data_IF_470038087801
#
_entry.id   IF_470038087801
#
_cell.length_a   1.000
_cell.length_b   1.000
_cell.length_c   1.000
_cell.angle_alpha   90.00
_cell.angle_beta   90.00
_cell.angle_gamma   90.00
#
_symmetry.space_group_name_H-M   'P 1'
#
loop_
_entity.id
_entity.type
_entity.pdbx_description
1 polymer ?
#
# COMPACT_ATOMS: atom_id res chain seq x y z
N UNK A 1 3.79 -34.32 -5.55
CA UNK A 1 2.88 -33.82 -5.40
C UNK A 1 3.16 -32.35 -6.29
N UNK A 2 2.53 -31.44 -7.13
CA UNK A 2 2.61 -30.71 -7.86
C UNK A 2 1.79 -29.60 -7.44
N UNK A 3 2.05 -28.61 -6.30
CA UNK A 3 1.16 -27.68 -5.79
C UNK A 3 0.64 -27.10 -6.77
N UNK A 4 -0.68 -26.88 -7.11
CA UNK A 4 -1.05 -26.21 -8.37
C UNK A 4 -1.48 -24.32 -7.70
N UNK A 5 -0.63 -23.82 -8.21
CA UNK A 5 -0.67 -22.50 -8.33
C UNK A 5 -1.99 -21.90 -7.42
N UNK A 6 -2.60 -21.85 -6.40
CA UNK A 6 -3.39 -20.75 -5.87
C UNK A 6 -4.45 -19.84 -7.04
N UNK A 7 -5.11 -20.03 -7.28
CA UNK A 7 -6.16 -19.17 -8.51
C UNK A 7 -5.49 -17.60 -7.75
N UNK A 8 -5.48 -16.39 -8.40
CA UNK A 8 -5.26 -15.30 -7.73
C UNK A 8 -6.41 -15.07 -7.16
N UNK A 9 -6.25 -14.48 -5.50
CA UNK A 9 -7.88 -14.10 -4.88
C UNK A 9 -7.97 -12.62 -5.56
N UNK A 10 -9.15 -12.91 -5.98
CA UNK A 10 -9.87 -11.85 -6.39
C UNK A 10 -10.44 -11.24 -5.09
N UNK A 11 -10.47 -9.69 -5.32
CA UNK A 11 -10.72 -8.72 -4.19
C UNK A 11 -11.55 -8.25 -4.85
N UNK A 12 -12.23 -7.55 -3.80
CA UNK A 12 -13.29 -6.09 -4.12
C UNK A 12 -12.30 -5.01 -4.25
N UNK A 13 -12.08 -3.95 -4.97
CA UNK A 13 -11.41 -2.99 -4.67
C UNK A 13 -11.71 -1.77 -3.76
N UNK A 14 -12.57 -2.43 -2.80
CA UNK A 14 -12.72 -1.79 -1.99
C UNK A 14 -11.92 -2.29 0.04
N UNK A 15 -11.33 -3.79 -0.31
CA UNK A 15 -10.74 -3.99 0.25
C UNK A 15 -9.50 -3.97 0.25
N UNK A 16 -8.52 -3.56 -0.50
CA UNK A 16 -7.22 -2.88 -0.50
C UNK A 16 -7.72 -1.72 0.02
N UNK A 17 -8.58 -0.64 -0.83
CA UNK A 17 -8.83 1.05 -0.02
C UNK A 17 -9.01 0.46 1.97
N UNK A 18 -9.53 -0.44 1.91
CA UNK A 18 -9.97 -0.71 3.50
C UNK A 18 -8.33 -1.17 4.19
N UNK A 19 -7.80 -2.14 3.54
CA UNK A 19 -6.49 -2.47 4.13
C UNK A 19 -5.39 -1.02 3.88
N UNK A 20 -5.34 -0.51 2.99
CA UNK A 20 -4.78 0.89 3.15
C UNK A 20 -4.53 2.02 3.40
N UNK A 21 -6.00 2.20 4.18
CA UNK A 21 -6.29 2.87 5.30
C UNK A 21 -6.26 2.77 6.75
N UNK A 22 -6.00 1.26 6.48
CA UNK A 22 -5.64 0.96 8.00
C UNK A 22 -4.11 1.35 8.31
N UNK A 23 -3.45 1.01 6.79
CA UNK A 23 -2.31 1.26 7.39
C UNK A 23 -1.86 2.60 7.68
N UNK A 24 -2.31 3.27 6.46
CA UNK A 24 -2.15 4.76 7.07
C UNK A 24 -2.66 5.30 8.84
N UNK A 25 -3.67 5.10 8.86
CA UNK A 25 -4.04 5.05 10.36
C UNK A 25 -2.84 4.84 11.63
N UNK A 26 -1.90 3.58 11.20
CA UNK A 26 -1.51 3.30 11.75
C UNK A 26 -0.06 3.81 12.38
N UNK A 27 -0.14 4.83 10.72
CA UNK A 27 0.92 5.93 10.89
C UNK A 27 0.63 7.09 11.10
N UNK A 28 -0.61 7.54 12.01
CA UNK A 28 -1.43 8.30 11.82
C UNK A 28 -1.46 9.53 10.56
N UNK A 29 -1.04 9.19 9.48
CA UNK A 29 -1.58 9.86 8.24
C UNK A 29 -2.70 10.34 8.04
N UNK A 30 -2.86 11.55 7.64
CA UNK A 30 -4.45 12.12 7.11
C UNK A 30 -4.92 11.34 5.91
N UNK A 31 -4.48 11.04 4.74
CA UNK A 31 -4.53 10.11 3.36
C UNK A 31 -3.91 8.80 3.43
N UNK A 32 -4.88 8.29 2.83
CA UNK A 32 -4.68 6.82 2.13
C UNK A 32 -3.99 7.47 0.73
N UNK A 33 -2.74 7.04 0.61
CA UNK A 33 -1.32 7.49 -0.46
C UNK A 33 -1.44 6.15 -1.21
N UNK A 34 -0.60 6.12 -2.33
CA UNK A 34 -0.38 4.89 -3.02
C UNK A 34 0.90 4.18 -2.46
N UNK A 35 1.72 4.61 -1.33
CA UNK A 35 2.45 3.96 -0.51
C UNK A 35 1.59 3.11 0.32
N UNK A 36 0.48 3.48 1.03
CA UNK A 36 -0.11 2.52 1.70
C UNK A 36 -1.16 1.66 0.50
N UNK A 37 -1.29 1.51 -0.35
CA UNK A 37 -1.81 0.42 -1.01
C UNK A 37 -0.81 -0.43 -0.96
N UNK A 38 0.31 0.10 -1.65
CA UNK A 38 1.79 -0.99 -1.64
C UNK A 38 1.49 -2.03 -0.36
N UNK A 39 1.60 -1.07 0.58
CA UNK A 39 1.56 -1.68 2.05
C UNK A 39 0.31 -2.35 1.97
N UNK A 40 -0.54 -2.49 1.98
CA UNK A 40 -1.53 -3.64 1.81
C UNK A 40 -1.89 -4.63 0.84
N UNK A 41 -1.15 -4.39 -0.35
CA UNK A 41 -0.65 -5.11 -1.20
C UNK A 41 0.28 -6.57 -0.70
N UNK A 42 1.02 -5.75 0.01
CA UNK A 42 1.89 -7.30 1.07
C UNK A 42 1.72 -8.35 1.83
N UNK A 43 0.35 -7.66 2.20
CA UNK A 43 -0.30 -8.63 3.18
C UNK A 43 -0.66 -10.02 2.46
N UNK A 44 -0.88 -9.64 1.39
CA UNK A 44 -0.53 -11.03 0.56
C UNK A 44 0.83 -11.65 0.09
N UNK A 45 1.31 -12.77 0.64
CA UNK A 45 2.17 -13.57 0.72
C UNK A 45 2.53 -13.86 -0.93
N UNK A 46 1.68 -13.96 -1.90
CA UNK A 46 1.74 -14.24 -3.48
C UNK A 46 2.77 -12.80 -4.22
N UNK A 47 2.27 -11.74 -3.38
CA UNK A 47 2.64 -10.04 -3.75
C UNK A 47 3.90 -10.04 -3.35
N UNK A 48 3.85 -10.42 -1.96
CA UNK A 48 5.40 -10.76 -1.12
C UNK A 48 6.25 -11.35 -2.08
N UNK A 49 6.04 -12.79 -2.57
CA UNK A 49 7.08 -13.53 -3.45
C UNK A 49 7.12 -12.96 -4.20
N UNK A 50 6.48 -12.14 -5.34
CA UNK A 50 6.64 -11.38 -6.68
C UNK A 50 7.43 -10.23 -6.17
N UNK A 51 7.42 -9.53 -5.63
CA UNK A 51 8.30 -8.28 -5.21
C UNK A 51 9.47 -8.76 -4.80
N UNK A 52 9.83 -9.85 -3.65
CA UNK A 52 11.10 -10.11 -3.14
C UNK A 52 11.18 -9.78 -2.25
N UNK A 53 10.37 -9.02 -1.28
CA UNK A 53 9.98 -8.16 0.16
C UNK A 53 8.90 -8.47 0.75
N UNK A 54 9.47 -8.52 1.80
CA UNK A 54 8.42 -8.90 3.20
C UNK A 54 7.70 -7.23 3.10
N UNK A 55 6.56 -7.47 4.07
CA UNK A 55 5.72 -6.36 4.63
C UNK A 55 6.52 -5.54 5.53
N UNK A 56 7.24 -6.15 6.51
CA UNK A 56 8.02 -5.85 7.40
C UNK A 56 9.09 -4.89 6.67
N UNK A 57 9.81 -5.50 6.15
CA UNK A 57 10.77 -4.79 5.51
C UNK A 57 10.24 -3.19 4.52
N UNK A 58 9.17 -3.49 4.29
CA UNK A 58 8.62 -2.46 3.36
C UNK A 58 7.94 -1.45 4.23
N UNK A 59 7.91 -1.69 5.68
CA UNK A 59 7.33 -0.92 7.07
C UNK A 59 8.39 0.40 7.61
N UNK A 60 9.54 -1.09 7.62
CA UNK A 60 10.78 -0.51 8.41
C UNK A 60 11.55 0.82 6.87
N UNK A 61 11.40 0.04 5.60
CA UNK A 61 12.05 1.32 4.43
C UNK A 61 11.29 2.47 4.73
N UNK A 62 9.97 2.15 4.95
CA UNK A 62 8.78 3.90 4.87
C UNK A 62 9.33 4.49 5.70
N UNK A 63 9.46 3.88 7.34
CA UNK A 63 10.18 4.62 8.19
C UNK A 63 11.13 5.41 8.59
N UNK A 64 12.09 4.53 7.50
CA UNK A 64 13.57 5.24 7.38
C UNK A 64 13.38 6.35 6.32
N UNK A 65 12.30 6.01 5.57
CA UNK A 65 12.22 7.84 4.55
C UNK A 65 11.95 8.96 4.84
N UNK A 66 10.72 8.81 6.23
CA UNK A 66 10.11 9.72 6.67
C UNK A 66 11.32 10.24 8.03
N UNK A 67 12.54 9.21 8.16
CA UNK A 67 13.44 10.19 9.06
C UNK A 67 14.29 10.67 8.66
N UNK A 68 14.66 10.57 7.48
CA UNK A 68 15.61 10.73 6.27
C UNK A 68 15.13 12.42 5.87
N UNK A 69 13.64 12.71 5.16
CA UNK A 69 13.49 13.70 5.30
C UNK A 69 12.83 14.79 6.70
N UNK A 70 12.84 14.37 7.61
CA UNK A 70 12.45 14.93 8.61
C UNK A 70 14.39 15.28 9.02
N UNK A 71 14.99 14.48 9.13
CA UNK A 71 16.44 14.84 9.70
C UNK A 71 16.89 15.86 8.10
N UNK A 72 16.48 15.42 7.15
CA UNK A 72 17.04 16.67 6.15
C UNK A 72 16.54 18.39 5.90
N UNK A 73 15.22 18.43 6.81
CA UNK A 73 14.56 19.35 7.37
C UNK A 73 14.88 20.02 8.78
N UNK A 74 16.28 19.78 9.26
CA UNK A 74 16.67 19.69 10.60
C UNK A 74 16.44 19.51 12.13
N UNK A 75 14.87 18.92 11.55
CA UNK A 75 14.14 17.80 12.64
C UNK A 75 14.72 16.84 12.68
N UNK A 76 15.49 16.17 13.17
CA UNK A 76 16.00 15.09 13.40
C UNK A 76 15.99 15.46 14.40
N UNK A 77 15.05 14.07 15.22
CA UNK A 77 14.92 13.38 16.99
C UNK A 77 15.91 14.22 17.95
N UNK A 78 14.80 15.70 18.39
CA UNK A 78 15.64 16.08 19.72
C UNK A 78 14.75 15.09 20.33
N UNK A 79 15.51 14.02 21.20
CA UNK A 79 14.85 13.60 22.33
C UNK A 79 14.49 14.26 23.47
N UNK A 80 14.73 15.51 23.49
CA UNK A 80 13.85 16.32 24.36
C UNK A 80 12.74 16.69 24.00
N UNK A 81 11.77 16.14 23.21
CA UNK A 81 10.69 17.05 22.56
C UNK A 81 9.93 16.18 23.99
N UNK A 82 8.55 16.77 24.95
CA UNK A 82 7.73 15.86 25.67
C UNK A 82 7.30 15.39 24.89
N UNK A 83 6.58 14.23 26.01
CA UNK A 83 6.13 13.45 24.71
C UNK A 83 4.43 14.29 24.35
N UNK A 84 3.93 13.97 23.34
CA UNK A 84 2.26 14.81 22.59
C UNK A 84 1.71 13.87 23.65
N UNK A 85 0.75 14.81 24.15
CA UNK A 85 -0.34 14.26 25.23
C UNK A 85 -1.03 12.90 23.89
N UNK A 86 -1.00 11.87 24.01
CA UNK A 86 -1.88 10.77 23.96
C UNK A 86 -2.78 10.83 23.52
N UNK A 87 -3.51 11.27 22.52
CA UNK A 87 -4.46 11.53 22.11
C UNK A 87 -5.51 10.02 22.40
N UNK A 88 -6.46 10.64 23.60
CA UNK A 88 -7.57 8.99 23.88
C UNK A 88 -7.53 8.23 22.71
N UNK A 89 -7.43 7.09 22.77
CA UNK A 89 -8.09 6.20 22.03
C UNK A 89 -9.40 6.50 22.02
N UNK A 90 -10.25 6.47 21.33
CA UNK A 90 -11.52 6.21 21.01
C UNK A 90 -12.33 5.23 21.03
N UNK A 91 -13.25 5.28 22.02
CA UNK A 91 -14.09 4.05 22.61
C UNK A 91 -14.43 2.94 21.14
N UNK A 92 -14.13 2.08 20.97
CA UNK A 92 -14.56 0.83 20.30
C UNK A 92 -15.70 1.49 19.18
N UNK A 93 -15.30 1.99 17.65
CA UNK A 93 -16.44 2.78 16.69
C UNK A 93 -17.04 1.32 16.68
N UNK A 94 -18.80 1.90 16.45
CA UNK A 94 -19.65 1.07 16.30
C UNK A 94 -19.30 0.74 15.10
N UNK A 95 -20.11 -0.48 14.38
CA UNK A 95 -19.90 -1.02 12.75
C UNK A 95 -20.18 0.08 11.68
N UNK A 96 -21.47 1.16 12.65
CA UNK A 96 -22.02 2.73 11.54
C UNK A 96 -20.78 4.16 11.69
N UNK A 97 -20.23 3.81 12.89
CA UNK A 97 -18.91 4.61 12.82
C UNK A 97 -18.08 4.22 11.89
N UNK A 98 -17.34 3.18 11.54
CA UNK A 98 -16.20 2.91 10.76
C UNK A 98 -16.91 3.01 9.37
N UNK A 99 -18.29 2.55 9.27
CA UNK A 99 -18.85 2.76 7.69
C UNK A 99 -18.74 4.60 7.28
N UNK A 100 -19.27 5.12 8.09
CA UNK A 100 -19.00 6.74 7.69
C UNK A 100 -18.59 8.31 8.36
N UNK A 101 -17.70 8.17 9.53
CA UNK A 101 -16.76 8.81 10.35
C UNK A 101 -15.42 8.56 9.53
N UNK A 102 -14.44 7.71 9.62
CA UNK A 102 -13.44 7.73 9.45
C UNK A 102 -12.49 6.58 8.67
N UNK A 103 -13.64 7.82 7.49
CA UNK A 103 -12.73 7.18 6.13
C UNK A 103 -11.42 8.13 5.73
N UNK A 104 -10.31 7.43 5.58
CA UNK A 104 -9.10 8.91 5.50
C UNK A 104 -9.57 8.68 3.85
N UNK A 105 -9.20 10.30 3.65
CA UNK A 105 -9.78 10.46 2.09
C UNK A 105 -8.34 9.48 1.26
N UNK A 106 -8.89 9.19 0.41
CA UNK A 106 -7.56 8.72 -0.40
C UNK A 106 -7.02 9.76 -1.28
N UNK A 107 -6.05 9.59 -1.65
CA UNK A 107 -4.99 10.72 -2.63
C UNK A 107 -5.73 10.76 -4.12
N UNK A 108 -5.69 11.32 -5.16
CA UNK A 108 -5.53 11.68 -6.23
C UNK A 108 -4.92 10.64 -7.35
N UNK A 109 -3.85 9.97 -6.66
CA UNK A 109 -2.71 9.20 -7.06
C UNK A 109 -3.13 7.82 -6.69
N UNK A 110 -3.83 7.47 -5.72
CA UNK A 110 -4.01 6.37 -4.70
C UNK A 110 -5.57 5.62 -5.44
N UNK A 111 -6.33 6.64 -5.91
CA UNK A 111 -7.81 6.41 -6.07
C UNK A 111 -7.69 6.24 -7.78
N UNK A 112 -6.54 7.03 -8.67
CA UNK A 112 -6.13 6.61 -9.81
C UNK A 112 -5.76 5.03 -10.34
N UNK A 113 -4.50 4.76 -9.63
CA UNK A 113 -4.27 3.46 -9.32
C UNK A 113 -5.25 2.32 -9.33
N UNK A 114 -6.50 2.53 -8.18
CA UNK A 114 -7.30 1.58 -8.37
C UNK A 114 -8.34 1.73 -9.27
N UNK A 115 -8.61 2.54 -9.86
CA UNK A 115 -9.60 2.80 -11.07
C UNK A 115 -9.07 2.53 -12.21
N UNK A 116 -7.71 2.67 -12.16
CA UNK A 116 -6.91 2.05 -13.51
C UNK A 116 -7.00 0.16 -13.52
N UNK A 117 -6.50 0.07 -12.55
CA UNK A 117 -6.48 -1.96 -12.18
C UNK A 117 -7.87 -2.55 -12.37
N UNK A 118 -9.05 -1.35 -11.49
CA UNK A 118 -10.60 -1.74 -12.28
C UNK A 118 -11.24 -1.97 -13.80
N UNK A 119 -10.79 -1.51 -14.15
CA UNK A 119 -11.01 -1.10 -15.69
C UNK A 119 -11.14 -2.43 -16.79
N UNK A 120 -10.22 -3.54 -16.65
CA UNK A 120 -11.42 -4.76 -17.28
C UNK A 120 -11.98 -5.31 -16.94
N UNK A 121 -12.30 -5.06 -14.93
CA UNK A 121 -13.68 -5.58 -14.86
C UNK A 121 -14.91 -4.29 -14.26
N UNK A 122 -14.91 -3.22 -15.24
CA UNK A 122 -15.63 -2.11 -14.56
C UNK A 122 -17.23 -2.62 -14.19
N UNK A 123 -18.05 -3.43 -14.44
CA UNK A 123 -18.66 -3.78 -14.23
C UNK A 123 -19.08 -4.17 -12.63
N UNK A 124 -18.17 -4.67 -12.27
CA UNK A 124 -18.11 -5.27 -10.56
C UNK A 124 -17.05 -4.70 -9.80
N UNK A 125 -16.39 -4.06 -10.37
CA UNK A 125 -15.39 -3.39 -9.10
C UNK A 125 -14.30 -4.49 -8.49
N UNK A 126 -14.23 -5.89 -9.48
CA UNK A 126 -13.42 -6.81 -8.66
C UNK A 126 -12.02 -6.50 -9.09
N UNK A 127 -11.01 -6.57 -8.34
CA UNK A 127 -9.23 -6.29 -8.65
C UNK A 127 -8.51 -7.71 -8.26
N UNK A 128 -7.22 -7.78 -8.65
CA UNK A 128 -6.75 -8.81 -8.30
C UNK A 128 -5.36 -7.71 -7.81
N UNK A 129 -4.81 -8.13 -6.37
CA UNK A 129 -3.90 -7.72 -6.07
C UNK A 129 -2.63 -7.27 -6.84
N UNK A 130 -2.22 -8.21 -8.05
CA UNK A 130 -1.38 -8.43 -8.82
C UNK A 130 -1.84 -6.85 -10.12
N UNK A 131 -3.12 -7.31 -10.30
CA UNK A 131 -4.04 -5.79 -11.47
C UNK A 131 -3.06 -4.26 -10.43
N UNK A 132 -3.60 -4.24 -9.23
CA UNK A 132 -3.13 -3.30 -8.54
C UNK A 132 -1.65 -2.81 -8.59
N UNK A 133 -1.08 -4.25 -8.40
CA UNK A 133 0.61 -3.98 -8.16
C UNK A 133 0.98 -3.63 -9.57
N UNK A 134 0.55 -3.90 -10.61
CA UNK A 134 1.18 -3.52 -12.20
C UNK A 134 1.21 -1.59 -12.62
N UNK A 135 -0.30 -1.58 -11.80
CA UNK A 135 -0.46 -0.36 -11.98
C UNK A 135 0.26 0.66 -10.75
N UNK A 136 1.04 0.15 -9.75
CA UNK A 136 1.49 0.83 -9.35
C UNK A 136 3.14 0.92 -9.57
N UNK A 137 3.80 -0.55 -10.26
CA UNK A 137 4.76 -0.15 -10.75
C UNK A 137 5.06 0.66 -12.12
N UNK A 138 3.96 1.44 -12.52
CA UNK A 138 4.12 2.80 -13.33
C UNK A 138 4.41 3.58 -12.93
N UNK A 139 3.91 3.71 -11.76
CA UNK A 139 4.17 5.03 -10.72
C UNK A 139 5.58 5.66 -10.86
N UNK A 140 5.98 6.66 -11.20
CA UNK A 140 7.20 7.28 -10.93
C UNK A 140 8.12 8.31 -9.91
N UNK A 141 9.42 8.27 -9.57
CA UNK A 141 8.84 9.73 -8.34
C UNK A 141 9.16 11.23 -8.85
N UNK A 142 8.27 11.85 -8.14
CA UNK A 142 8.61 11.67 -6.50
C UNK A 142 6.94 10.98 -6.13
N UNK A 143 6.03 9.92 -6.28
CA UNK A 143 5.37 9.39 -5.92
C UNK A 143 5.73 8.50 -5.15
N UNK A 144 5.28 8.37 -3.57
CA UNK A 144 4.93 7.67 -2.44
C UNK A 144 5.64 6.07 -3.02
N UNK A 145 4.86 5.65 -3.29
CA UNK A 145 4.87 4.36 -3.87
C UNK A 145 6.12 3.61 -4.81
N UNK A 146 6.19 4.48 -5.82
CA UNK A 146 7.82 4.67 -6.09
C UNK A 146 8.79 4.97 -6.10
N UNK A 147 8.64 5.65 -4.35
CA UNK A 147 10.13 5.91 -3.76
C UNK A 147 9.99 4.73 -2.95
N UNK A 148 9.26 4.19 -2.15
CA UNK A 148 9.33 3.27 -1.40
C UNK A 148 9.85 1.96 -2.00
N UNK A 149 9.28 1.72 -3.35
CA UNK A 149 10.17 0.51 -4.26
C UNK A 149 11.37 0.59 -4.66
N UNK A 150 11.80 1.69 -4.65
CA UNK A 150 13.41 2.57 -4.96
C UNK A 150 14.20 2.34 -3.42
N UNK A 151 13.93 2.63 -2.41
CA UNK A 151 14.36 2.12 -1.05
C UNK A 151 14.55 0.54 -0.91
N UNK A 152 13.68 -0.03 -1.41
CA UNK A 152 13.82 -1.10 -1.35
C UNK A 152 14.26 -1.90 -2.18
N UNK A 153 15.05 -1.17 -3.27
CA UNK A 153 15.77 -2.14 -3.95
C UNK A 153 15.32 -2.81 -4.72
N UNK A 154 13.98 -2.28 -5.47
CA UNK A 154 13.07 -3.25 -6.21
C UNK A 154 13.14 -2.72 -7.60
N UNK A 155 13.65 -3.77 -8.22
CA UNK A 155 13.99 -4.02 -9.82
C UNK A 155 12.41 -4.04 -10.20
N UNK A 156 11.84 -2.72 -11.11
CA UNK A 156 10.91 -2.46 -11.49
C UNK A 156 10.34 -3.53 -12.66
N UNK A 157 11.45 -2.94 -13.20
CA UNK A 157 11.31 -3.87 -14.89
C UNK A 157 11.66 -6.12 -14.63
N UNK A 158 12.04 -6.26 -13.65
CA UNK A 158 12.26 -7.43 -13.54
C UNK A 158 10.93 -7.60 -12.96
N UNK A 159 10.04 -7.07 -11.73
CA UNK A 159 8.99 -7.68 -10.96
C UNK A 159 7.81 -7.57 -12.02
N UNK A 160 8.11 -6.68 -13.14
CA UNK A 160 6.83 -6.87 -14.07
C UNK A 160 6.88 -7.65 -15.01
N UNK A 161 8.12 -8.69 -15.52
CA UNK A 161 8.23 -9.78 -16.05
C UNK A 161 7.74 -11.10 -15.53
N UNK A 162 7.65 -10.93 -14.39
CA UNK A 162 7.21 -11.58 -13.08
C UNK A 162 5.53 -12.30 -12.87
N UNK A 163 5.07 -10.93 -13.21
CA UNK A 163 3.78 -10.52 -12.98
C UNK A 163 3.32 -11.43 -14.43
N UNK A 164 4.05 -10.91 -15.25
CA UNK A 164 3.46 -11.03 -16.70
C UNK A 164 3.63 -12.27 -16.84
N UNK A 165 4.22 -13.28 -16.39
CA UNK A 165 4.56 -14.93 -16.56
C UNK A 165 3.66 -15.58 -15.39
N UNK A 166 3.10 -14.85 -14.32
CA UNK A 166 2.13 -15.44 -13.59
C UNK A 166 0.66 -15.32 -13.93
N UNK A 167 0.71 -14.10 -14.71
CA UNK A 167 -0.77 -13.71 -15.68
C UNK A 167 -0.71 -14.42 -17.31
N UNK A 168 -1.04 -15.47 -17.33
CA UNK A 168 -0.86 -16.06 -18.83
C UNK A 168 -2.05 -15.96 -19.53
N UNK A 169 -2.64 -14.25 -19.89
CA UNK A 169 -2.95 -14.47 -21.07
C UNK A 169 -4.77 -13.87 -20.76
N UNK A 170 -4.90 -12.68 -20.78
CA UNK A 170 -6.36 -12.04 -20.57
C UNK A 170 -6.44 -11.73 -22.77
#
# INVERSE_FOLDING_TARGET
>A
MITEPAAPEVLHGWHVYLQASEEARRRGDRRTGTDHVLLALLEDPSIEAVLGVTLQQARQAHESLDQEALSALGLGSSTDAPPLPMRAVPKKPTLLDIMQKDRLRMTPAAKKVLEDASKPNRRRLYVTGQQVLAQILTLQPPDPAAVLLGALGVNTPEVRRRLDAVTPGS
#
